data_IF_197061957668
#
_entry.id   IF_197061957668
#
_cell.length_a   1.000
_cell.length_b   1.000
_cell.length_c   1.000
_cell.angle_alpha   90.00
_cell.angle_beta   90.00
_cell.angle_gamma   90.00
#
_symmetry.space_group_name_H-M   'P 1'
#
loop_
_entity.id
_entity.type
_entity.pdbx_description
1 polymer ?
#
# COMPACT_ATOMS: atom_id res chain seq x y z
N UNK A 1 7.66 2.82 14.14
CA UNK A 1 9.17 2.49 15.14
C UNK A 1 10.05 1.29 14.07
N UNK A 2 11.17 1.59 14.26
CA UNK A 2 11.85 0.11 13.81
C UNK A 2 12.63 -0.35 14.67
N UNK A 3 12.70 -1.74 14.51
CA UNK A 3 12.93 -2.42 15.45
C UNK A 3 14.54 -3.75 15.04
N UNK A 4 15.48 -3.39 14.89
CA UNK A 4 16.47 -4.77 14.51
C UNK A 4 16.22 -5.91 14.76
N UNK A 5 16.22 -7.07 14.42
CA UNK A 5 15.57 -8.26 14.98
C UNK A 5 16.69 -9.48 14.68
N UNK A 6 17.36 -9.47 13.24
CA UNK A 6 18.60 -9.94 12.95
C UNK A 6 18.61 -10.27 11.89
N UNK A 7 20.17 -10.24 11.53
CA UNK A 7 20.23 -10.58 9.58
C UNK A 7 19.48 -9.82 8.68
N UNK A 8 20.04 -8.43 8.96
CA UNK A 8 19.31 -7.11 8.35
C UNK A 8 17.79 -6.82 8.27
N UNK A 9 17.45 -8.06 9.05
CA UNK A 9 15.18 -8.04 8.88
C UNK A 9 15.03 -7.11 10.31
N UNK A 10 14.39 -5.51 10.13
CA UNK A 10 13.94 -5.45 10.94
C UNK A 10 12.42 -5.27 10.69
N UNK A 11 12.20 -5.50 11.75
CA UNK A 11 10.29 -4.81 11.77
C UNK A 11 10.19 -3.84 12.42
N UNK A 12 9.64 -3.17 11.68
CA UNK A 12 8.97 -1.94 11.42
C UNK A 12 7.18 -2.09 11.94
N UNK A 13 6.78 -1.18 12.61
CA UNK A 13 5.25 -0.70 12.94
C UNK A 13 4.98 0.69 12.52
N UNK A 14 3.59 0.41 12.02
CA UNK A 14 3.15 1.54 11.60
C UNK A 14 3.63 1.83 10.09
N UNK A 15 3.64 0.55 9.05
CA UNK A 15 4.38 0.94 8.21
C UNK A 15 3.32 1.81 7.13
N UNK A 16 4.58 2.67 6.29
CA UNK A 16 3.90 3.30 5.26
C UNK A 16 4.42 3.59 4.31
N UNK A 17 3.93 2.75 3.28
CA UNK A 17 4.51 2.65 2.00
C UNK A 17 3.75 3.54 0.96
N UNK A 18 4.55 4.29 0.02
CA UNK A 18 4.03 5.58 -0.69
C UNK A 18 5.13 5.36 -1.90
N UNK A 19 3.95 5.80 -3.18
CA UNK A 19 4.70 5.29 -4.28
C UNK A 19 4.60 7.08 -5.35
N UNK A 20 5.01 7.50 -4.92
CA UNK A 20 5.76 8.69 -5.94
C UNK A 20 5.63 8.70 -7.17
N UNK A 21 5.03 9.80 -8.51
CA UNK A 21 4.94 9.53 -9.49
C UNK A 21 6.25 10.66 -9.65
N UNK A 22 6.72 10.97 -11.02
CA UNK A 22 8.17 12.09 -11.41
C UNK A 22 7.82 12.94 -10.65
N UNK A 23 6.61 13.29 -11.19
CA UNK A 23 6.30 15.21 -10.40
C UNK A 23 6.21 15.17 -8.94
N UNK A 24 6.36 14.43 -8.21
CA UNK A 24 6.49 14.32 -6.87
C UNK A 24 4.91 14.23 -6.07
N UNK A 25 4.00 13.68 -6.62
CA UNK A 25 2.96 13.69 -6.59
C UNK A 25 2.75 12.03 -5.91
N UNK A 26 2.10 11.92 -4.69
CA UNK A 26 1.27 10.16 -4.34
C UNK A 26 0.10 10.30 -4.54
N UNK A 27 -0.33 8.97 -4.72
CA UNK A 27 -2.19 8.25 -5.64
C UNK A 27 -1.89 7.21 -5.14
N UNK A 28 -1.14 6.48 -4.63
CA UNK A 28 -1.16 5.09 -4.01
C UNK A 28 -0.68 5.15 -2.17
N UNK A 29 -0.90 5.28 -1.58
CA UNK A 29 -0.26 4.81 0.03
C UNK A 29 -0.93 3.66 0.61
N UNK A 30 0.37 2.74 1.10
CA UNK A 30 -0.23 1.13 1.23
C UNK A 30 0.43 1.07 3.24
N UNK A 31 -0.53 0.46 3.83
CA UNK A 31 -0.50 0.81 5.38
C UNK A 31 -0.69 -0.67 5.78
N UNK A 32 0.24 -0.98 7.11
CA UNK A 32 0.15 -2.08 8.24
C UNK A 32 0.65 -1.74 9.32
N UNK A 33 -0.37 -2.23 10.42
CA UNK A 33 0.42 -2.28 11.73
C UNK A 33 1.27 -2.49 11.83
N UNK A 34 2.52 -3.45 11.31
CA UNK A 34 3.40 -4.00 10.87
C UNK A 34 3.64 -4.90 10.12
N UNK A 35 4.53 -4.71 9.83
CA UNK A 35 5.90 -6.01 8.51
C UNK A 35 7.23 -5.73 9.08
N UNK A 36 8.01 -7.27 8.63
CA UNK A 36 9.33 -7.37 8.46
C UNK A 36 9.66 -6.93 7.56
N UNK A 37 11.01 -6.33 7.19
CA UNK A 37 11.72 -5.74 6.32
C UNK A 37 12.83 -5.88 5.89
N UNK A 38 13.57 -6.51 4.89
CA UNK A 38 14.92 -7.18 4.90
C UNK A 38 15.48 -5.86 3.93
N UNK A 39 16.93 -5.67 4.36
CA UNK A 39 17.22 -4.85 4.21
C UNK A 39 18.34 -5.01 2.97
N UNK A 40 18.70 -6.59 3.15
CA UNK A 40 19.58 -6.99 2.16
C UNK A 40 18.89 -7.17 0.25
N UNK A 41 17.62 -7.88 0.25
CA UNK A 41 16.38 -7.88 -0.59
C UNK A 41 15.93 -6.88 -0.68
N UNK A 42 15.60 -5.93 -0.41
CA UNK A 42 14.75 -4.72 -0.11
C UNK A 42 13.36 -5.29 -0.52
N UNK A 43 13.01 -6.33 0.81
CA UNK A 43 11.58 -6.61 0.67
C UNK A 43 10.89 -6.69 2.05
N UNK A 44 9.78 -6.24 1.95
CA UNK A 44 9.01 -6.08 3.29
C UNK A 44 7.83 -6.84 3.37
N UNK A 45 7.19 -7.66 4.15
CA UNK A 45 6.50 -8.92 3.89
C UNK A 45 5.46 -8.48 5.25
N UNK A 46 4.54 -9.29 5.60
CA UNK A 46 3.38 -9.27 7.12
C UNK A 46 2.87 -10.15 6.52
N UNK A 47 2.51 -11.52 7.70
CA UNK A 47 1.11 -12.39 7.88
C UNK A 47 -0.51 -11.90 8.20
N UNK A 48 -0.55 -10.69 8.33
CA UNK A 48 -1.15 -9.35 8.72
C UNK A 48 -1.92 -8.96 7.97
N UNK A 49 -2.76 -7.75 8.24
CA UNK A 49 -3.65 -6.55 7.19
C UNK A 49 -2.75 -5.54 6.84
N UNK A 50 -3.21 -5.27 5.36
CA UNK A 50 -2.64 -3.82 4.59
C UNK A 50 -3.91 -3.61 4.43
N UNK A 51 -3.65 -2.29 4.13
CA UNK A 51 -4.54 -1.37 3.53
C UNK A 51 -4.62 -0.41 2.48
N UNK A 52 -4.49 -0.14 1.74
CA UNK A 52 -4.39 0.33 0.38
C UNK A 52 -5.28 1.66 -0.12
N UNK A 53 -4.89 2.70 0.08
CA UNK A 53 -5.83 4.01 -0.82
C UNK A 53 -4.39 4.85 -1.89
N UNK A 54 -5.88 4.99 -2.73
CA UNK A 54 -5.50 5.33 -3.78
C UNK A 54 -6.19 6.48 -4.40
N UNK A 55 -6.07 6.87 -5.73
CA UNK A 55 -6.56 7.85 -6.93
C UNK A 55 -7.39 8.51 -5.96
N UNK A 56 -6.93 9.30 -4.95
CA UNK A 56 -8.01 10.29 -4.32
C UNK A 56 -8.58 9.52 -3.23
N UNK A 57 -8.44 8.39 -2.88
CA UNK A 57 -9.71 7.90 -1.84
C UNK A 57 -10.42 7.10 -3.29
N UNK A 58 -10.29 7.26 -4.57
CA UNK A 58 -11.79 6.61 -5.17
C UNK A 58 -10.98 4.88 -5.26
N UNK A 59 -9.95 4.48 -4.77
CA UNK A 59 -9.81 2.84 -4.90
C UNK A 59 -8.94 2.89 -3.17
N UNK A 60 -9.76 2.02 -3.16
CA UNK A 60 -9.42 1.20 -1.42
C UNK A 60 -9.39 0.04 -1.49
N UNK A 61 -8.15 -0.59 -1.14
CA UNK A 61 -7.92 -2.17 -1.30
C UNK A 61 -7.42 -3.01 0.02
N UNK A 62 -8.22 -3.48 0.46
CA UNK A 62 -7.88 -4.14 1.85
C UNK A 62 -7.50 -5.98 1.60
N UNK A 63 -6.15 -5.89 1.98
CA UNK A 63 -6.17 -7.55 2.57
C UNK A 63 -5.44 -7.96 3.93
N UNK A 64 -6.06 -8.81 4.12
CA UNK A 64 -6.12 -9.38 5.72
C UNK A 64 -5.32 -10.49 5.97
N UNK A 65 -4.52 -11.31 4.87
CA UNK A 65 -3.86 -12.28 5.23
C UNK A 65 -2.48 -12.21 4.45
N UNK A 66 -1.96 -11.10 5.06
CA UNK A 66 -0.32 -10.88 4.38
C UNK A 66 -0.40 -10.32 3.45
N UNK A 67 1.28 -9.98 2.67
CA UNK A 67 1.49 -9.21 1.32
C UNK A 67 3.30 -9.41 1.83
N UNK A 68 3.54 -8.96 0.42
CA UNK A 68 4.92 -8.84 0.12
C UNK A 68 5.39 -7.32 -0.95
N UNK A 69 6.11 -6.70 -0.47
CA UNK A 69 6.13 -5.68 -1.09
C UNK A 69 7.81 -6.10 -1.61
N UNK A 70 8.48 -5.82 -3.16
CA UNK A 70 9.57 -5.93 -3.17
C UNK A 70 9.88 -4.63 -3.95
N UNK A 71 10.85 -3.81 -3.16
CA UNK A 71 10.81 -1.99 -3.50
C UNK A 71 11.94 -2.02 -4.86
N UNK A 72 12.78 -3.13 -4.51
CA UNK A 72 13.70 -3.03 -6.13
C UNK A 72 12.57 -2.86 -7.68
N UNK A 73 11.62 -3.58 -7.54
CA UNK A 73 10.76 -3.82 -8.71
C UNK A 73 9.39 -3.38 -8.46
N UNK A 74 9.32 -2.47 -7.45
CA UNK A 74 8.08 -1.72 -7.27
C UNK A 74 7.02 -2.09 -7.21
N UNK A 75 7.24 -3.60 -6.37
CA UNK A 75 5.80 -4.54 -6.77
C UNK A 75 5.39 -4.97 -5.31
N UNK A 76 4.03 -4.87 -5.13
CA UNK A 76 3.24 -5.05 -3.88
C UNK A 76 2.12 -6.20 -4.43
N UNK A 77 2.11 -7.47 -3.74
CA UNK A 77 1.49 -8.30 -4.12
C UNK A 77 0.95 -8.70 -2.74
N UNK A 78 -0.74 -9.09 -2.88
CA UNK A 78 -1.34 -9.51 -2.01
C UNK A 78 -2.07 -10.44 -2.41
N UNK A 79 -2.04 -11.81 -1.91
CA UNK A 79 -2.75 -12.88 -2.67
C UNK A 79 -4.20 -13.58 -1.94
N UNK A 80 -4.23 -13.11 -0.54
CA UNK A 80 -5.22 -14.19 0.15
C UNK A 80 -6.07 -13.31 0.79
N UNK A 81 -7.49 -13.45 1.03
CA UNK A 81 -8.79 -12.33 1.37
C UNK A 81 -8.55 -10.60 0.87
N UNK A 82 -8.31 -10.71 -0.06
CA UNK A 82 -8.67 -9.17 -0.96
C UNK A 82 -10.27 -9.11 -1.00
N UNK A 83 -9.95 -7.67 -0.34
CA UNK A 83 -11.53 -6.54 -0.78
C UNK A 83 -11.19 -5.87 -1.25
N UNK A 84 -11.34 -5.32 -2.12
CA UNK A 84 -11.52 -4.00 -3.66
C UNK A 84 -12.92 -3.31 -3.63
N UNK A 85 -12.91 -1.92 -2.97
CA UNK A 85 -13.39 -0.74 -3.46
C UNK A 85 -13.45 0.16 -4.39
N UNK A 86 -13.79 0.31 -5.63
CA UNK A 86 -14.06 1.17 -6.32
C UNK A 86 -15.10 2.13 -6.30
N UNK A 87 -14.57 3.30 -6.19
CA UNK A 87 -15.50 3.97 -5.90
C UNK A 87 -15.58 5.16 -7.36
N UNK A 88 -16.89 5.34 -7.97
CA UNK A 88 -16.79 6.47 -9.02
C UNK A 88 -17.27 7.78 -8.15
N UNK A 89 -16.36 8.91 -8.38
CA UNK A 89 -16.37 10.23 -8.19
C UNK A 89 -18.18 10.43 -8.44
N UNK A 90 -19.09 10.97 -7.98
CA UNK A 90 -20.02 11.31 -8.72
C UNK A 90 -20.28 12.20 -9.99
N UNK A 91 -20.12 11.76 -10.76
CA UNK A 91 -19.82 12.79 -12.52
C UNK A 91 -20.40 13.85 -11.87
N UNK A 92 -19.00 15.09 -12.70
CA UNK A 92 -20.14 16.17 -12.94
C UNK A 92 -20.50 15.96 -13.64
N UNK A 93 -21.85 15.82 -13.51
CA UNK A 93 -22.79 16.19 -14.64
C UNK A 93 -23.02 17.52 -14.96
N UNK A 94 -21.89 18.21 -15.81
CA UNK A 94 -22.33 19.17 -15.84
C UNK A 94 -23.26 19.93 -16.30
N UNK A 95 -24.45 20.46 -15.77
CA UNK A 95 -25.76 21.25 -16.27
C UNK A 95 -25.63 21.37 -17.66
N UNK A 96 -26.18 21.00 -18.41
CA UNK A 96 -26.85 21.41 -19.68
C UNK A 96 -27.81 22.33 -19.52
N UNK A 97 -27.86 23.50 -19.20
CA UNK A 97 -28.93 24.28 -19.63
C UNK A 97 -29.31 24.63 -21.20
N UNK A 98 -30.61 25.11 -21.37
CA UNK A 98 -31.45 24.66 -22.22
C UNK A 98 -30.82 26.26 -22.65
#
# INVERSE_FOLDING_TARGET
>A
MAQYITNDTWRLTQMRLEHFQFDGQTNLVAQAPQCLFDEETRVAWSTGRLEIVGLHGALFVEGNEGFEARMTNSTLTISNRVRTVLRQEPGAAKASKP
#
